data_IF_294088000504
#
_entry.id   IF_294088000504
#
_cell.length_a   1.000
_cell.length_b   1.000
_cell.length_c   1.000
_cell.angle_alpha   90.00
_cell.angle_beta   90.00
_cell.angle_gamma   90.00
#
_symmetry.space_group_name_H-M   'P 1'
#
loop_
_entity.id
_entity.type
_entity.pdbx_description
1 polymer ?
#
# COMPACT_ATOMS: atom_id res chain seq x y z
N UNK A 1 -21.95 -22.27 40.23
CA UNK A 1 -21.01 -23.11 39.62
C UNK A 1 -21.01 -22.65 37.68
N UNK A 2 -20.62 -22.09 37.51
CA UNK A 2 -20.05 -21.75 35.94
C UNK A 2 -18.62 -20.69 35.90
N UNK A 3 -17.49 -20.88 36.52
CA UNK A 3 -16.57 -19.87 36.32
C UNK A 3 -16.35 -19.12 35.17
N UNK A 4 -16.32 -17.88 35.00
CA UNK A 4 -15.90 -16.96 34.23
C UNK A 4 -14.36 -17.20 34.73
N UNK A 5 -13.65 -18.17 33.85
CA UNK A 5 -12.38 -18.09 33.39
C UNK A 5 -11.77 -16.72 32.77
N UNK A 6 -12.05 -15.64 33.73
CA UNK A 6 -10.73 -14.48 33.40
C UNK A 6 -9.19 -15.18 33.72
N UNK A 7 -8.88 -16.17 32.34
CA UNK A 7 -8.34 -16.07 31.69
C UNK A 7 -7.20 -15.06 31.06
N UNK A 8 -6.42 -14.23 31.43
CA UNK A 8 -6.22 -12.89 30.62
C UNK A 8 -5.31 -13.12 29.92
N UNK A 9 -5.53 -13.27 28.48
CA UNK A 9 -4.98 -13.68 27.43
C UNK A 9 -4.31 -11.85 27.56
N UNK A 10 -3.19 -11.59 27.80
CA UNK A 10 -2.39 -10.40 27.51
C UNK A 10 -2.63 -10.65 25.87
N UNK A 11 -2.67 -8.69 25.90
CA UNK A 11 -3.29 -8.81 24.34
C UNK A 11 -2.29 -8.86 23.41
N UNK A 12 -1.82 -9.94 22.85
CA UNK A 12 -1.14 -10.26 21.57
C UNK A 12 -0.80 -9.44 20.60
N UNK A 13 -1.91 -8.32 20.57
CA UNK A 13 -1.69 -7.11 20.39
C UNK A 13 -0.36 -6.45 19.49
N UNK A 14 0.68 -5.97 21.01
CA UNK A 14 2.02 -5.93 20.88
C UNK A 14 2.76 -6.48 19.39
N UNK A 15 2.26 -7.93 19.57
CA UNK A 15 3.65 -9.39 18.60
C UNK A 15 2.40 -8.66 17.06
N UNK A 16 1.42 -8.36 16.89
CA UNK A 16 0.88 -7.84 15.67
C UNK A 16 1.05 -6.71 14.99
N UNK A 17 1.76 -5.43 16.16
CA UNK A 17 1.63 -4.46 15.90
C UNK A 17 3.06 -4.14 15.55
N UNK A 18 4.01 -5.12 16.00
CA UNK A 18 5.19 -5.38 15.73
C UNK A 18 5.66 -5.78 14.24
N UNK A 19 4.46 -7.01 13.97
CA UNK A 19 4.80 -7.50 12.76
C UNK A 19 4.40 -6.54 11.78
N UNK A 20 3.13 -5.69 11.34
CA UNK A 20 2.55 -5.19 11.10
C UNK A 20 3.26 -3.42 10.79
N UNK A 21 4.05 -3.11 11.65
CA UNK A 21 5.07 -1.92 11.42
C UNK A 21 6.23 -2.77 10.78
N UNK A 22 6.84 -4.18 10.76
CA UNK A 22 7.72 -4.61 10.49
C UNK A 22 7.41 -4.52 8.65
N UNK A 23 6.49 -4.95 8.41
CA UNK A 23 5.72 -5.24 6.80
C UNK A 23 5.82 -3.99 6.53
N UNK A 24 5.30 -2.81 7.10
CA UNK A 24 4.98 -1.61 6.72
C UNK A 24 6.66 -1.05 6.43
N UNK A 25 7.76 -1.27 7.13
CA UNK A 25 8.51 -1.01 6.98
C UNK A 25 9.55 -1.42 6.27
N UNK A 26 9.42 -2.64 5.55
CA UNK A 26 10.24 -3.28 4.64
C UNK A 26 9.36 -3.14 3.23
N UNK A 27 8.05 -2.64 3.15
CA UNK A 27 7.71 -2.11 2.07
C UNK A 27 7.93 -0.56 2.10
N UNK A 28 7.79 0.49 2.58
CA UNK A 28 8.17 1.40 2.72
C UNK A 28 10.11 1.78 2.46
N UNK A 29 10.44 1.24 3.31
CA UNK A 29 12.14 0.99 3.45
C UNK A 29 12.83 0.82 1.48
N UNK A 30 12.29 -0.15 0.94
CA UNK A 30 12.28 -0.18 -0.70
C UNK A 30 12.14 0.98 -0.94
N UNK A 31 10.91 1.65 -0.95
CA UNK A 31 10.89 2.78 -1.57
C UNK A 31 11.63 4.22 -1.51
N UNK A 32 12.19 4.32 0.04
CA UNK A 32 12.62 5.22 0.37
C UNK A 32 14.18 5.12 -0.23
N UNK A 33 15.14 3.75 0.03
CA UNK A 33 15.79 3.92 -0.64
C UNK A 33 16.29 3.91 -1.93
N UNK A 34 15.41 3.89 -3.22
CA UNK A 34 14.73 4.34 -4.15
C UNK A 34 15.10 5.72 -4.42
N UNK A 35 14.32 6.39 -3.64
CA UNK A 35 14.12 7.84 -3.34
C UNK A 35 15.43 8.31 -2.80
N UNK A 36 16.18 7.85 -1.98
CA UNK A 36 17.75 8.19 -1.67
C UNK A 36 18.72 8.25 -2.78
N UNK A 37 19.00 7.19 -3.62
CA UNK A 37 20.41 6.85 -4.63
C UNK A 37 19.19 6.65 -6.13
N UNK A 38 18.92 8.08 -6.76
CA UNK A 38 18.31 7.52 -8.00
C UNK A 38 20.04 7.75 -8.79
N UNK A 39 19.56 7.77 -10.36
CA UNK A 39 20.70 7.98 -11.29
C UNK A 39 21.05 9.39 -11.53
N UNK A 40 21.97 9.33 -12.09
CA UNK A 40 22.42 10.68 -11.85
C UNK A 40 21.97 11.56 -13.30
N UNK A 41 20.89 12.64 -12.69
CA UNK A 41 20.37 13.34 -13.57
C UNK A 41 18.48 13.30 -13.76
N UNK A 42 18.40 12.10 -12.71
CA UNK A 42 17.17 11.36 -12.56
C UNK A 42 16.24 11.48 -11.57
N UNK A 43 14.74 12.02 -11.02
CA UNK A 43 14.27 11.91 -9.76
C UNK A 43 13.43 10.75 -9.53
N UNK A 44 13.31 10.46 -8.62
CA UNK A 44 12.27 9.43 -8.33
C UNK A 44 10.65 9.82 -8.39
N UNK A 45 10.31 8.60 -9.42
CA UNK A 45 8.85 9.09 -9.93
C UNK A 45 7.50 8.98 -8.54
N UNK A 46 8.08 8.05 -7.68
CA UNK A 46 7.20 7.47 -6.59
C UNK A 46 6.92 6.11 -6.75
N UNK A 47 7.01 5.25 -7.80
CA UNK A 47 7.25 4.01 -7.70
C UNK A 47 8.14 2.75 -8.43
N UNK A 48 8.13 1.89 -7.50
CA UNK A 48 9.48 1.07 -7.59
C UNK A 48 8.61 -0.21 -9.04
N UNK A 49 7.40 -0.13 -8.95
CA UNK A 49 6.43 -1.35 -9.82
C UNK A 49 5.10 -0.24 -10.02
N UNK A 50 4.37 -0.76 -11.37
CA UNK A 50 3.46 -0.13 -11.75
C UNK A 50 3.28 1.57 -11.66
N UNK A 51 4.38 1.97 -12.27
CA UNK A 51 4.50 3.52 -12.66
C UNK A 51 3.21 3.97 -13.21
N UNK A 52 2.74 3.42 -13.92
CA UNK A 52 1.69 3.75 -14.91
C UNK A 52 0.43 4.53 -13.92
N UNK A 53 0.60 3.92 -13.27
CA UNK A 53 -0.96 4.01 -12.00
C UNK A 53 -0.52 5.04 -11.12
N UNK A 54 0.30 4.69 -10.52
CA UNK A 54 1.24 5.95 -9.64
C UNK A 54 1.25 7.78 -10.33
N UNK A 55 1.71 7.28 -11.88
CA UNK A 55 1.15 8.38 -12.38
C UNK A 55 -0.10 9.04 -12.61
N UNK A 56 -1.08 8.29 -12.53
CA UNK A 56 -2.31 8.47 -12.39
C UNK A 56 -2.51 9.04 -11.40
N UNK A 57 -2.38 8.87 -10.03
CA UNK A 57 -2.40 8.75 -8.46
C UNK A 57 -1.66 10.17 -8.42
N UNK A 58 -0.35 10.35 -8.89
CA UNK A 58 0.10 11.67 -8.48
C UNK A 58 -0.73 13.15 -9.39
N UNK A 59 -1.26 12.45 -10.73
CA UNK A 59 -1.86 13.13 -11.70
C UNK A 59 -3.25 13.76 -11.03
N UNK A 60 -3.86 13.09 -10.15
CA UNK A 60 -5.00 12.73 -9.46
C UNK A 60 -4.58 14.26 -8.06
N UNK A 61 -3.43 13.67 -7.45
CA UNK A 61 -2.94 14.39 -6.08
C UNK A 61 -2.02 16.60 -6.76
N UNK A 62 -2.17 16.31 -7.78
CA UNK A 62 -1.84 17.56 -8.79
C UNK A 62 -3.26 17.87 -8.38
N UNK A 63 -4.09 17.59 -9.19
CA UNK A 63 -5.62 18.24 -9.57
C UNK A 63 -6.08 18.50 -7.97
N UNK A 64 -6.24 17.59 -6.92
CA UNK A 64 -6.78 18.02 -5.86
C UNK A 64 -5.42 19.08 -4.95
N UNK A 65 -4.49 19.17 -5.59
CA UNK A 65 -3.84 20.49 -4.31
C UNK A 65 -3.81 21.40 -5.47
N UNK A 66 -4.63 21.56 -6.45
CA UNK A 66 -5.45 23.12 -7.48
C UNK A 66 -6.82 23.60 -6.72
N UNK A 67 -7.25 22.47 -6.09
CA UNK A 67 -8.85 22.68 -5.45
C UNK A 67 -9.84 21.41 -6.30
N UNK A 68 -8.99 20.91 -7.51
CA UNK A 68 -10.59 20.19 -8.06
C UNK A 68 -11.25 19.46 -7.15
N UNK A 69 -12.28 18.96 -7.32
CA UNK A 69 -13.24 18.06 -6.43
C UNK A 69 -13.61 16.63 -7.15
N UNK A 70 -13.30 16.53 -8.95
CA UNK A 70 -13.97 15.65 -9.77
C UNK A 70 -12.62 15.92 -10.54
N UNK A 71 -11.79 14.39 -10.85
CA UNK A 71 -10.97 14.10 -11.87
C UNK A 71 -11.38 13.94 -13.10
N UNK A 72 -10.06 14.66 -14.15
CA UNK A 72 -9.68 14.85 -15.21
C UNK A 72 -8.62 13.39 -15.99
N UNK A 73 -8.66 12.76 -16.52
CA UNK A 73 -7.71 11.86 -16.90
C UNK A 73 -7.20 12.90 -17.79
N UNK A 74 -5.77 13.08 -17.38
CA UNK A 74 -4.50 13.93 -18.29
C UNK A 74 -3.69 13.28 -19.27
N UNK A 75 -3.65 11.89 -19.31
CA UNK A 75 -3.50 11.25 -20.26
C UNK A 75 -4.21 10.02 -21.00
N UNK A 76 -5.48 10.47 -21.03
CA UNK A 76 -6.89 9.86 -22.32
C UNK A 76 -6.39 11.56 -23.23
N UNK A 77 -6.30 10.89 -24.65
CA UNK A 77 -6.42 11.84 -25.48
C UNK A 77 -8.25 12.28 -25.73
N UNK A 78 -8.89 10.79 -25.55
CA UNK A 78 -10.63 11.50 -25.58
C UNK A 78 -10.59 12.23 -24.34
N UNK A 79 -11.48 13.19 -25.06
CA UNK A 79 -11.82 14.12 -23.93
C UNK A 79 -13.03 13.68 -23.05
N UNK A 80 -12.94 13.33 -21.87
CA UNK A 80 -14.07 12.52 -20.88
C UNK A 80 -14.77 13.67 -19.66
N UNK A 81 -15.72 13.89 -19.50
CA UNK A 81 -16.13 14.89 -18.28
C UNK A 81 -15.43 14.36 -16.98
N UNK A 82 -15.16 15.31 -16.56
CA UNK A 82 -14.52 15.15 -14.85
C UNK A 82 -15.37 14.32 -14.15
N UNK A 83 -14.88 13.42 -13.62
CA UNK A 83 -15.54 12.44 -12.70
C UNK A 83 -15.45 12.08 -11.51
N UNK A 84 -16.31 11.62 -10.25
CA UNK A 84 -16.05 10.92 -8.94
C UNK A 84 -15.43 9.68 -8.81
N UNK A 85 -13.78 9.80 -9.64
CA UNK A 85 -13.30 8.85 -9.53
C UNK A 85 -11.76 9.27 -8.43
N UNK A 86 -10.81 8.46 -8.26
CA UNK A 86 -9.53 8.68 -7.61
C UNK A 86 -9.98 9.77 -6.11
N UNK A 87 -10.82 10.04 -5.96
CA UNK A 87 -11.27 11.22 -4.85
C UNK A 87 -10.23 11.40 -3.63
N UNK A 88 -10.05 9.72 -3.07
CA UNK A 88 -8.98 9.75 -2.22
C UNK A 88 -7.37 10.53 -2.52
N UNK A 89 -7.50 10.56 -3.35
CA UNK A 89 -6.21 11.14 -4.01
C UNK A 89 -6.21 12.06 -4.34
N UNK A 90 -7.29 13.05 -5.00
CA UNK A 90 -7.89 14.59 -4.80
C UNK A 90 -7.21 14.56 -3.77
N UNK A 91 -8.25 14.17 -2.57
CA UNK A 91 -8.13 14.71 -0.70
C UNK A 91 -6.67 14.67 -0.63
N UNK A 92 -5.35 13.74 -1.28
CA UNK A 92 -4.52 13.60 -0.10
C UNK A 92 -3.68 14.73 -1.34
N UNK A 93 -3.52 15.26 -2.46
CA UNK A 93 -3.33 16.32 -3.12
C UNK A 93 -3.79 18.01 -2.39
N UNK A 94 -4.72 17.80 -1.68
CA UNK A 94 -5.18 18.88 -1.17
C UNK A 94 -4.23 19.16 0.39
N UNK A 95 -4.29 17.90 0.84
CA UNK A 95 -3.71 17.77 2.21
C UNK A 95 -1.87 17.96 1.82
N UNK A 96 -1.51 17.12 0.60
CA UNK A 96 0.05 17.91 0.25
C UNK A 96 -0.07 19.57 0.26
N UNK A 97 -1.04 20.11 -0.86
CA UNK A 97 -1.30 21.80 -0.24
C UNK A 97 -0.96 22.46 0.50
N UNK A 98 -2.17 21.80 1.74
CA UNK A 98 -2.03 22.36 2.88
C UNK A 98 -1.03 22.31 3.96
N UNK A 99 -0.09 21.20 3.93
CA UNK A 99 1.32 20.87 4.19
C UNK A 99 2.36 21.59 3.87
N UNK A 100 2.50 21.43 2.49
CA UNK A 100 3.73 22.61 1.44
C UNK A 100 4.34 21.50 1.24
N UNK A 101 4.13 20.28 1.37
CA UNK A 101 5.28 19.09 1.18
C UNK A 101 5.11 18.14 0.04
N UNK A 102 5.53 17.46 -0.59
CA UNK A 102 5.92 16.69 -1.55
C UNK A 102 4.75 16.06 -1.98
N UNK A 103 4.26 15.44 -3.15
CA UNK A 103 2.81 14.53 -3.18
C UNK A 103 3.54 13.62 -3.03
N UNK A 104 4.39 12.85 -3.60
CA UNK A 104 5.04 11.57 -3.61
C UNK A 104 5.49 11.41 -1.57
N UNK A 105 5.53 12.29 -0.93
CA UNK A 105 5.92 11.61 0.40
C UNK A 105 4.88 11.88 0.61
N UNK A 106 3.60 12.64 0.79
CA UNK A 106 2.05 12.55 1.27
C UNK A 106 1.62 11.00 1.01
N UNK A 107 1.84 10.78 -0.65
CA UNK A 107 1.40 9.32 -1.08
C UNK A 107 2.01 7.77 -0.55
N UNK A 108 3.30 7.94 0.02
CA UNK A 108 3.96 6.67 0.41
C UNK A 108 3.60 7.16 2.09
N UNK A 109 3.39 8.21 2.62
CA UNK A 109 2.51 8.16 4.07
C UNK A 109 1.44 7.60 4.34
N UNK A 110 0.52 8.33 3.27
CA UNK A 110 -1.00 7.81 3.19
C UNK A 110 -0.70 6.09 3.02
N UNK A 111 0.04 5.22 2.39
CA UNK A 111 -0.11 4.02 1.90
C UNK A 111 0.61 3.36 3.31
N UNK A 112 1.51 3.79 3.91
CA UNK A 112 1.89 3.25 5.22
C UNK A 112 1.16 3.19 6.18
N UNK A 113 0.39 4.37 6.34
CA UNK A 113 -1.12 4.54 7.51
C UNK A 113 -2.30 3.31 7.12
N UNK A 114 -2.45 3.32 5.99
CA UNK A 114 -3.67 2.60 5.33
C UNK A 114 -3.33 1.25 5.18
N UNK A 115 -1.98 0.70 4.44
CA UNK A 115 -1.56 -0.84 5.13
C UNK A 115 -1.49 -0.99 6.77
N UNK A 116 -0.86 -0.21 7.31
CA UNK A 116 -0.92 -1.06 8.59
C UNK A 116 -2.17 -0.62 9.31
N UNK A 117 -3.35 0.33 9.62
CA UNK A 117 -4.61 0.08 9.40
C UNK A 117 -5.16 -1.25 9.12
N UNK A 118 -4.99 -1.91 7.76
CA UNK A 118 -5.86 -2.75 6.86
C UNK A 118 -4.90 -3.80 7.58
N UNK A 119 -3.66 -4.12 8.67
CA UNK A 119 -3.21 -5.21 8.91
C UNK A 119 -4.01 -5.35 10.12
N UNK A 120 -4.41 -3.98 10.94
CA UNK A 120 -4.95 -4.49 12.15
C UNK A 120 -6.04 -4.72 11.99
N UNK A 121 -6.81 -4.18 11.17
CA UNK A 121 -8.45 -4.63 10.90
C UNK A 121 -8.27 -6.27 10.74
N UNK A 122 -7.52 -6.57 9.66
CA UNK A 122 -7.51 -8.26 9.74
C UNK A 122 -7.10 -8.40 10.62
N UNK A 123 -6.40 -8.58 12.10
CA UNK A 123 -5.93 -8.93 12.89
C UNK A 123 -7.10 -9.11 14.04
N UNK A 124 -8.17 -7.74 13.84
CA UNK A 124 -9.56 -8.09 14.52
C UNK A 124 -10.73 -9.05 13.66
N UNK A 125 -10.24 -8.73 12.36
CA UNK A 125 -11.64 -9.85 11.70
C UNK A 125 -11.21 -11.43 12.11
N UNK A 126 -9.64 -11.72 12.09
CA UNK A 126 -9.05 -13.31 12.15
C UNK A 126 -9.43 -13.63 13.77
N UNK A 127 -9.51 -12.47 14.94
CA UNK A 127 -9.86 -12.87 16.17
C UNK A 127 -11.52 -13.06 16.39
N UNK A 128 -12.20 -12.88 15.25
CA UNK A 128 -13.37 -12.89 15.89
C UNK A 128 -13.98 -14.35 14.71
N UNK A 129 -12.97 -14.43 13.95
CA UNK A 129 -13.19 -15.90 13.69
C UNK A 129 -12.66 -16.97 14.46
N UNK A 130 -11.87 -17.42 14.65
CA UNK A 130 -11.02 -18.47 15.21
C UNK A 130 -10.43 -17.99 16.69
N UNK A 131 -10.77 -19.14 17.60
CA UNK A 131 -10.79 -19.02 19.02
C UNK A 131 -9.39 -19.21 19.15
N UNK A 132 -8.44 -20.24 18.48
CA UNK A 132 -7.22 -21.11 18.78
C UNK A 132 -6.18 -19.86 18.16
N UNK A 133 -5.01 -19.29 19.08
CA UNK A 133 -3.94 -18.36 18.81
C UNK A 133 -3.37 -18.74 17.46
N UNK A 134 -2.79 -20.14 17.51
CA UNK A 134 -2.15 -20.63 15.92
C UNK A 134 -2.67 -20.14 14.96
N UNK A 135 -3.86 -20.69 15.11
CA UNK A 135 -4.81 -20.54 14.06
C UNK A 135 -5.30 -19.36 13.26
N UNK A 136 -5.29 -17.89 14.28
CA UNK A 136 -5.59 -16.18 14.26
C UNK A 136 -4.30 -16.32 13.56
N UNK A 137 -2.96 -16.62 13.65
CA UNK A 137 -2.09 -16.03 13.29
C UNK A 137 -1.65 -16.70 12.16
N UNK A 138 -1.79 -17.68 11.59
CA UNK A 138 -2.23 -18.55 10.34
C UNK A 138 -2.82 -17.78 9.33
N UNK A 139 -4.04 -17.88 9.78
CA UNK A 139 -4.88 -16.63 9.00
C UNK A 139 -4.39 -15.16 8.81
N UNK A 140 -4.25 -14.50 9.86
CA UNK A 140 -3.56 -13.24 9.46
C UNK A 140 -2.20 -13.25 8.85
N UNK A 141 -1.42 -13.98 8.84
CA UNK A 141 -0.17 -14.25 8.08
C UNK A 141 -1.14 -14.07 6.41
N UNK A 142 -1.79 -15.32 6.17
CA UNK A 142 -2.51 -15.72 5.22
C UNK A 142 -2.75 -14.28 4.24
N UNK A 143 -3.69 -13.55 5.17
CA UNK A 143 -4.08 -11.90 4.64
C UNK A 143 -3.01 -11.13 4.13
N UNK A 144 -1.94 -11.13 4.87
CA UNK A 144 -0.43 -10.44 5.36
C UNK A 144 0.47 -10.61 3.58
N UNK A 145 0.21 -11.81 3.46
CA UNK A 145 0.92 -12.28 2.27
C UNK A 145 -0.47 -12.94 0.95
N UNK A 146 -1.01 -12.13 1.15
CA UNK A 146 -2.36 -12.68 -0.16
C UNK A 146 -2.16 -12.33 -1.43
N UNK A 147 -1.28 -11.48 -1.67
CA UNK A 147 -0.59 -11.22 -3.09
C UNK A 147 0.30 -11.84 -3.20
N UNK A 148 0.80 -13.10 -2.89
CA UNK A 148 1.28 -14.62 -3.34
C UNK A 148 2.76 -14.12 -2.92
N UNK A 149 3.82 -14.90 -3.78
CA UNK A 149 5.02 -14.68 -3.31
C UNK A 149 5.69 -14.30 -4.50
N UNK A 150 5.27 -13.75 -5.62
CA UNK A 150 5.52 -13.88 -7.23
C UNK A 150 6.93 -12.53 -6.90
N UNK A 151 6.83 -12.09 -6.06
CA UNK A 151 8.16 -11.32 -5.98
C UNK A 151 9.30 -11.84 -5.58
N UNK A 152 9.39 -13.09 -4.87
CA UNK A 152 10.39 -14.04 -5.08
C UNK A 152 11.03 -14.35 -6.52
N UNK A 153 10.45 -14.03 -7.53
CA UNK A 153 10.90 -14.39 -9.07
C UNK A 153 11.98 -13.19 -9.30
N UNK A 154 11.71 -11.71 -8.24
CA UNK A 154 12.81 -10.69 -8.72
C UNK A 154 13.94 -11.00 -8.21
N UNK A 155 13.81 -12.42 -7.54
CA UNK A 155 15.51 -12.85 -6.84
C UNK A 155 15.97 -13.51 -8.00
N UNK A 156 15.50 -14.05 -9.33
CA UNK A 156 16.24 -14.57 -10.26
C UNK A 156 16.84 -13.82 -11.06
N UNK A 157 18.23 -13.88 -11.32
CA UNK A 157 18.94 -12.99 -12.50
C UNK A 157 18.99 -13.05 -13.74
N UNK A 158 17.23 -12.26 -14.08
CA UNK A 158 17.33 -12.05 -15.96
C UNK A 158 15.86 -11.61 -15.91
N UNK A 159 16.26 -10.41 -16.69
CA UNK A 159 15.28 -9.29 -16.69
C UNK A 159 14.16 -9.68 -17.65
N UNK A 160 14.51 -10.51 -18.47
CA UNK A 160 13.81 -10.61 -20.22
C UNK A 160 12.25 -11.11 -19.31
N UNK A 161 12.14 -12.01 -18.97
CA UNK A 161 11.00 -13.09 -18.06
C UNK A 161 10.10 -12.13 -17.54
N UNK A 162 10.59 -11.10 -16.67
CA UNK A 162 10.54 -10.76 -15.65
C UNK A 162 9.13 -9.55 -15.67
N UNK A 163 9.85 -9.01 -16.93
CA UNK A 163 9.18 -7.48 -17.18
C UNK A 163 8.03 -7.95 -18.22
N UNK A 164 7.25 -9.21 -18.38
CA UNK A 164 6.98 -9.79 -18.73
C UNK A 164 5.55 -10.54 -18.34
N UNK A 165 6.09 -10.68 -16.85
CA UNK A 165 4.88 -11.36 -16.05
C UNK A 165 4.32 -10.32 -15.35
N UNK A 166 2.65 -11.01 -15.80
CA UNK A 166 1.50 -9.78 -14.94
C UNK A 166 1.74 -9.81 -13.26
N UNK A 167 1.72 -10.89 -12.84
CA UNK A 167 2.23 -11.22 -11.59
C UNK A 167 3.75 -10.09 -10.95
N UNK A 168 4.74 -9.49 -11.85
CA UNK A 168 5.40 -9.00 -11.34
C UNK A 168 5.43 -7.31 -11.85
N UNK A 169 3.83 -6.92 -12.79
CA UNK A 169 4.05 -5.75 -13.91
C UNK A 169 2.44 -5.15 -12.96
N UNK A 170 2.12 -5.80 -12.32
CA UNK A 170 0.49 -5.77 -12.04
C UNK A 170 0.34 -6.51 -10.90
N UNK A 171 0.74 -6.80 -9.70
CA UNK A 171 0.86 -7.79 -8.80
C UNK A 171 -0.67 -7.66 -8.16
N UNK A 172 -1.31 -6.96 -8.24
CA UNK A 172 -2.87 -7.23 -7.93
C UNK A 172 -3.61 -8.17 -8.62
N UNK A 173 -3.24 -8.31 -9.83
CA UNK A 173 -3.92 -9.89 -11.20
C UNK A 173 -3.26 -11.17 -10.40
N UNK A 174 -2.46 -11.32 -9.80
CA UNK A 174 -1.71 -12.58 -9.14
C UNK A 174 -3.12 -13.24 -7.91
N UNK A 175 -3.33 -13.95 -8.68
CA UNK A 175 -4.04 -14.80 -7.72
C UNK A 175 -3.44 -16.02 -7.92
#
# INVERSE_FOLDING_TARGET
MCGMDSAGERPDFWGYLGWSGLFCLLSGGSVLLAACVPPAGWRFLGGLVNSDDVSVYLAAMVQGARGDWLYRAPFDPTPVPPTLVHSLYLLLGRLSAALGTDHVLIYHGARLVFGLSALLVARWWTAALFRKRETRMTAWLLVAFSSGLGWLLALIPSAAWQARLIDLRLPETST
#
